data_IF_931944373041
#
_entry.id   IF_931944373041
#
_cell.length_a   1.000
_cell.length_b   1.000
_cell.length_c   1.000
_cell.angle_alpha   90.00
_cell.angle_beta   90.00
_cell.angle_gamma   90.00
#
_symmetry.space_group_name_H-M   'P 1'
#
loop_
_entity.id
_entity.type
_entity.pdbx_description
1 polymer ?
#
# COMPACT_ATOMS: atom_id res chain seq x y z
N UNK A 1 -15.38 12.40 19.58
CA UNK A 1 -14.53 10.85 19.91
C UNK A 1 -13.52 11.89 18.79
N UNK A 2 -12.18 11.66 19.53
CA UNK A 2 -11.01 12.44 19.16
C UNK A 2 -10.81 12.01 18.07
N UNK A 3 -9.96 12.80 16.82
CA UNK A 3 -9.69 12.40 15.24
C UNK A 3 -8.67 11.25 15.41
N UNK A 4 -7.90 11.51 16.32
CA UNK A 4 -6.80 9.71 17.45
C UNK A 4 -7.74 8.93 17.37
N UNK A 5 -8.89 8.91 17.97
CA UNK A 5 -9.65 7.79 18.19
C UNK A 5 -10.17 7.45 16.39
N UNK A 6 -10.51 8.16 15.86
CA UNK A 6 -11.60 7.41 14.18
C UNK A 6 -9.67 7.26 13.40
N UNK A 7 -8.49 7.89 13.61
CA UNK A 7 -7.66 7.47 13.08
C UNK A 7 -7.52 6.25 13.58
N UNK A 8 -7.07 5.92 14.64
CA UNK A 8 -6.58 4.21 15.49
C UNK A 8 -7.97 3.38 14.84
N UNK A 9 -9.26 3.83 14.98
CA UNK A 9 -9.90 2.91 14.31
C UNK A 9 -10.19 2.25 13.16
N UNK A 10 -9.99 2.95 12.24
CA UNK A 10 -9.75 3.12 10.84
C UNK A 10 -8.68 2.36 10.33
N UNK A 11 -7.47 2.20 10.91
CA UNK A 11 -6.32 1.59 10.80
C UNK A 11 -6.58 0.53 11.82
N UNK A 12 -6.74 -0.01 12.87
CA UNK A 12 -7.25 -1.48 13.19
C UNK A 12 -8.55 -2.61 12.86
N UNK A 13 -9.17 -1.72 12.03
CA UNK A 13 -10.08 -2.22 11.39
C UNK A 13 -9.28 -2.78 10.07
N UNK A 14 -8.49 -2.08 9.57
CA UNK A 14 -7.93 -2.33 8.06
C UNK A 14 -6.27 -3.41 7.72
N UNK A 15 -6.00 -3.02 8.92
CA UNK A 15 -4.16 -3.26 8.73
C UNK A 15 -4.84 -5.26 9.58
N UNK A 16 -5.73 -5.39 10.32
CA UNK A 16 -5.79 -6.75 10.32
C UNK A 16 -5.44 -6.99 11.78
N UNK A 17 -5.34 -5.60 12.70
CA UNK A 17 -4.51 -5.83 14.03
C UNK A 17 -5.70 -6.42 15.11
N UNK A 18 -6.75 -7.10 14.96
CA UNK A 18 -7.43 -7.50 16.25
C UNK A 18 -6.57 -8.11 16.86
N UNK A 19 -6.47 -7.95 18.27
CA UNK A 19 -5.63 -8.77 19.27
C UNK A 19 -5.96 -9.96 19.07
N UNK A 20 -5.95 -11.06 18.34
CA UNK A 20 -5.21 -12.31 18.99
C UNK A 20 -4.84 -12.60 20.61
N UNK A 21 -5.71 -12.92 21.20
CA UNK A 21 -5.06 -13.39 22.36
C UNK A 21 -3.61 -13.89 22.81
N UNK A 22 -3.03 -12.25 23.24
CA UNK A 22 -1.53 -12.28 23.49
C UNK A 22 -0.82 -13.17 24.61
N UNK A 23 0.02 -14.36 23.77
CA UNK A 23 0.40 -15.27 24.91
C UNK A 23 2.26 -15.05 24.48
N UNK A 24 2.76 -14.52 23.83
CA UNK A 24 3.53 -13.66 23.79
C UNK A 24 4.46 -12.30 23.54
N UNK A 25 5.05 -11.73 24.53
CA UNK A 25 5.17 -10.60 24.35
C UNK A 25 6.10 -9.53 23.28
N UNK A 26 6.58 -10.38 22.48
CA UNK A 26 7.42 -10.03 21.38
C UNK A 26 6.20 -9.05 19.94
N UNK A 27 5.12 -10.09 20.16
CA UNK A 27 4.21 -9.90 19.28
C UNK A 27 3.33 -8.51 19.78
N UNK A 28 3.42 -7.84 21.08
CA UNK A 28 2.54 -6.56 21.52
C UNK A 28 3.37 -5.57 21.42
N UNK A 29 5.02 -5.22 21.10
CA UNK A 29 5.97 -4.85 20.65
C UNK A 29 5.66 -4.37 19.32
N UNK A 30 5.86 -5.08 18.09
CA UNK A 30 5.64 -4.94 17.18
C UNK A 30 4.45 -4.27 16.46
N UNK A 31 3.55 -4.59 17.35
CA UNK A 31 1.70 -4.21 17.05
C UNK A 31 1.54 -2.91 17.41
N UNK A 32 2.71 -2.47 19.05
CA UNK A 32 2.81 -0.90 19.10
C UNK A 32 3.67 -0.22 17.95
N UNK A 33 4.61 -0.83 17.41
CA UNK A 33 5.15 -0.25 16.52
C UNK A 33 4.71 0.15 15.01
N UNK A 34 3.94 -1.01 14.80
CA UNK A 34 3.01 -0.46 13.84
C UNK A 34 1.76 0.50 13.54
N UNK A 35 1.48 0.44 14.84
CA UNK A 35 0.01 1.06 15.16
C UNK A 35 0.51 2.54 14.77
N UNK A 36 1.93 3.12 16.19
CA UNK A 36 2.20 4.22 15.92
C UNK A 36 2.89 5.08 14.62
N UNK A 37 3.46 3.74 13.51
CA UNK A 37 4.14 4.15 12.24
C UNK A 37 2.73 4.73 11.62
N UNK A 38 1.57 3.43 11.37
CA UNK A 38 0.64 4.03 10.63
C UNK A 38 -0.03 5.27 11.10
N UNK A 39 -0.02 5.57 12.43
CA UNK A 39 -0.35 6.80 12.94
C UNK A 39 0.67 7.93 12.13
N UNK A 40 1.23 8.16 11.81
CA UNK A 40 2.58 9.14 12.00
C UNK A 40 2.52 9.15 10.33
N UNK A 41 2.24 8.22 9.64
CA UNK A 41 1.50 8.29 8.02
C UNK A 41 0.23 8.98 7.87
N UNK A 42 -0.52 8.43 8.55
CA UNK A 42 -1.82 8.93 8.56
C UNK A 42 -1.88 10.50 8.89
N UNK A 43 -1.31 10.93 10.16
CA UNK A 43 -1.26 12.63 10.29
C UNK A 43 -0.29 13.27 9.16
N UNK A 44 0.92 12.61 8.86
CA UNK A 44 1.66 13.24 8.01
C UNK A 44 0.86 13.57 7.04
N UNK A 45 0.16 12.87 6.29
CA UNK A 45 -1.23 13.04 5.16
C UNK A 45 -1.97 13.99 4.95
N UNK A 46 -2.28 13.89 5.98
CA UNK A 46 -3.68 14.91 6.44
C UNK A 46 -3.37 16.26 7.05
N UNK A 47 -2.16 16.22 7.33
CA UNK A 47 -1.51 17.58 7.79
C UNK A 47 -0.93 18.23 6.42
N UNK A 48 -0.55 17.47 5.31
CA UNK A 48 0.03 18.51 4.46
C UNK A 48 -0.99 18.57 3.29
N UNK A 49 -2.28 17.72 3.44
CA UNK A 49 -3.06 18.47 2.83
C UNK A 49 -4.18 19.46 3.04
N UNK A 50 -4.08 19.74 4.91
CA UNK A 50 -4.54 20.59 5.47
C UNK A 50 -3.77 22.12 5.23
N UNK A 51 -1.88 21.94 4.87
CA UNK A 51 -1.57 22.75 4.55
C UNK A 51 -1.58 23.96 3.69
N UNK A 52 -2.41 22.93 2.45
CA UNK A 52 -2.79 23.31 1.32
C UNK A 52 -4.50 23.65 1.08
N UNK A 53 -5.15 23.52 2.42
CA UNK A 53 -6.15 24.47 2.16
C UNK A 53 -7.68 22.99 2.02
N UNK A 54 -7.10 21.84 2.09
CA UNK A 54 -7.57 20.66 1.75
C UNK A 54 -8.47 19.74 3.18
N UNK A 55 -9.55 20.21 3.26
CA UNK A 55 -9.87 19.18 4.89
C UNK A 55 -10.61 18.30 4.49
N UNK A 56 -9.88 17.04 4.20
CA UNK A 56 -10.93 15.91 3.67
C UNK A 56 -10.84 14.54 4.49
N UNK A 57 -11.36 14.12 4.86
CA UNK A 57 -11.55 12.33 5.91
C UNK A 57 -10.79 11.42 5.24
N UNK A 58 -9.97 10.85 6.32
CA UNK A 58 -8.80 10.17 6.10
C UNK A 58 -9.84 8.68 5.21
N UNK A 59 -10.69 8.46 4.96
CA UNK A 59 -12.10 7.50 4.75
C UNK A 59 -11.74 8.26 3.38
N UNK A 60 -12.44 9.63 2.81
CA UNK A 60 -12.35 10.06 1.72
C UNK A 60 -10.46 9.70 0.98
N UNK A 61 -10.00 9.97 1.67
CA UNK A 61 -8.76 10.24 1.10
C UNK A 61 -8.20 8.65 0.31
N UNK A 62 -8.36 7.71 1.35
CA UNK A 62 -8.59 6.39 1.15
C UNK A 62 -9.33 5.88 -0.39
N UNK A 63 -10.48 5.99 -0.06
CA UNK A 63 -11.47 5.76 -1.37
C UNK A 63 -10.55 6.46 -3.06
N UNK A 64 -10.49 7.59 -2.51
CA UNK A 64 -9.82 8.33 -3.62
C UNK A 64 -8.91 7.51 -4.38
N UNK A 65 -7.66 7.25 -3.12
CA UNK A 65 -6.05 7.12 -4.12
C UNK A 65 -6.46 5.19 -4.01
N UNK A 66 -7.48 4.42 -3.99
CA UNK A 66 -7.69 2.96 -3.60
C UNK A 66 -7.72 2.67 -5.58
N UNK A 67 -8.55 3.98 -5.60
CA UNK A 67 -8.62 3.64 -7.59
C UNK A 67 -7.13 4.06 -8.68
N UNK A 68 -6.03 4.22 -7.47
CA UNK A 68 -4.39 4.10 -7.85
C UNK A 68 -3.95 2.67 -7.82
N UNK A 69 -4.09 1.47 -8.46
CA UNK A 69 -3.59 0.09 -8.09
C UNK A 69 -2.10 -0.41 -9.01
N UNK A 70 -1.63 -0.93 -8.38
CA UNK A 70 -0.28 -1.40 -9.49
C UNK A 70 -0.71 -3.37 -9.40
N UNK A 71 -1.02 -3.85 -10.66
CA UNK A 71 -0.83 -5.46 -10.66
C UNK A 71 0.71 -5.59 -11.31
N UNK A 72 0.83 -6.55 -10.63
CA UNK A 72 2.18 -7.69 -11.40
C UNK A 72 1.37 -8.65 -11.82
N UNK A 73 2.22 -8.81 -13.10
CA UNK A 73 2.11 -10.13 -14.46
C UNK A 73 2.79 -10.83 -14.42
N UNK A 74 3.36 -11.89 -13.87
CA UNK A 74 4.83 -13.07 -13.64
C UNK A 74 3.99 -14.26 -14.88
N UNK A 75 5.11 -14.15 -15.62
CA UNK A 75 5.11 -15.35 -16.83
C UNK A 75 6.48 -15.68 -16.97
N UNK A 76 6.50 -17.10 -17.36
CA UNK A 76 7.98 -17.39 -18.25
C UNK A 76 7.69 -17.53 -19.46
N UNK A 77 8.68 -16.95 -19.98
CA UNK A 77 8.70 -17.00 -21.53
C UNK A 77 9.39 -18.40 -22.75
N UNK A 78 10.32 -19.22 -21.21
CA UNK A 78 10.83 -20.33 -21.60
C UNK A 78 11.13 -20.37 -20.53
N UNK A 79 11.60 -22.40 -20.61
CA UNK A 79 12.59 -22.60 -19.43
C UNK A 79 13.31 -21.87 -18.41
N UNK A 80 14.13 -21.09 -19.03
CA UNK A 80 14.99 -20.23 -18.56
C UNK A 80 15.21 -18.89 -18.94
N UNK A 81 13.83 -18.24 -18.44
CA UNK A 81 13.70 -16.45 -18.33
C UNK A 81 12.26 -16.25 -17.72
N UNK A 82 12.30 -15.95 -16.51
CA UNK A 82 10.93 -15.20 -16.27
C UNK A 82 10.72 -13.75 -16.19
N UNK A 83 9.36 -12.85 -16.88
CA UNK A 83 9.41 -11.86 -16.98
C UNK A 83 8.47 -11.51 -16.05
N UNK A 84 8.92 -10.24 -15.09
CA UNK A 84 7.78 -9.83 -14.33
C UNK A 84 7.46 -8.20 -14.87
N UNK A 85 6.28 -8.41 -15.08
CA UNK A 85 5.55 -6.75 -15.53
C UNK A 85 4.51 -6.22 -14.51
N UNK A 86 5.53 -5.40 -14.23
CA UNK A 86 4.89 -4.37 -12.73
C UNK A 86 3.88 -3.27 -13.68
N UNK A 87 2.49 -3.63 -14.08
CA UNK A 87 2.01 -2.03 -14.57
C UNK A 87 1.25 -1.89 -13.33
N UNK A 88 1.23 -0.12 -13.17
CA UNK A 88 0.27 0.86 -12.49
C UNK A 88 -0.85 1.61 -13.12
N UNK A 89 -1.79 1.45 -13.19
CA UNK A 89 -3.09 2.07 -13.88
C UNK A 89 -2.66 3.79 -13.55
N UNK A 90 -3.86 4.35 -14.52
CA UNK A 90 -3.46 5.88 -14.32
C UNK A 90 -3.79 6.65 -13.14
N UNK A 91 -3.82 7.26 -12.35
CA UNK A 91 -4.74 7.64 -11.52
C UNK A 91 -5.49 8.37 -11.80
N UNK A 92 -6.69 8.47 -11.24
CA UNK A 92 -7.61 9.67 -11.76
C UNK A 92 -7.54 11.00 -11.16
N UNK A 93 -8.45 11.43 -11.92
CA UNK A 93 -7.96 13.20 -11.50
C UNK A 93 -8.19 13.89 -10.21
N UNK A 94 -8.92 13.19 -9.37
CA UNK A 94 -8.67 13.54 -8.05
C UNK A 94 -7.65 12.79 -7.29
N UNK A 95 -7.10 11.67 -7.91
CA UNK A 95 -5.78 11.23 -7.15
C UNK A 95 -5.00 11.66 -7.66
N UNK A 96 -4.76 11.92 -8.55
CA UNK A 96 -3.53 13.09 -9.09
C UNK A 96 -3.46 14.07 -8.87
N UNK A 97 -4.30 15.25 -8.45
CA UNK A 97 -4.75 15.89 -7.45
C UNK A 97 -4.19 16.09 -6.42
N UNK A 98 -4.65 14.53 -5.33
CA UNK A 98 -3.71 14.40 -3.88
C UNK A 98 -2.28 14.09 -4.25
N UNK A 99 -1.68 13.41 -5.37
CA UNK A 99 -0.26 13.09 -5.59
C UNK A 99 0.39 14.81 -5.57
N UNK A 100 -0.02 15.95 -6.47
CA UNK A 100 0.33 16.57 -6.60
C UNK A 100 0.87 17.31 -5.26
N UNK A 101 -0.66 17.60 -4.62
CA UNK A 101 -0.38 18.56 -3.07
C UNK A 101 0.28 17.98 -2.61
N UNK A 102 0.47 16.57 -2.26
CA UNK A 102 1.63 15.97 -1.30
C UNK A 102 2.69 15.87 -2.26
N UNK A 103 3.13 16.31 -3.31
CA UNK A 103 4.48 16.58 -3.82
C UNK A 103 5.40 15.26 -4.27
N UNK A 104 4.45 14.27 -4.34
CA UNK A 104 4.57 12.95 -5.43
C UNK A 104 4.78 12.74 -6.63
N UNK A 105 5.50 12.46 -7.40
CA UNK A 105 5.59 12.27 -8.71
C UNK A 105 5.10 10.90 -8.90
N UNK A 106 4.21 10.92 -10.01
CA UNK A 106 3.57 9.41 -10.33
C UNK A 106 4.32 9.05 -11.47
N UNK A 107 5.24 7.89 -11.16
CA UNK A 107 5.87 7.25 -11.99
C UNK A 107 5.13 6.29 -13.52
N UNK A 108 5.64 6.02 -14.19
CA UNK A 108 5.70 5.07 -15.52
C UNK A 108 4.70 4.15 -15.30
N UNK A 109 3.31 3.48 -16.00
CA UNK A 109 2.98 2.88 -16.10
C UNK A 109 3.01 1.29 -15.76
N UNK A 110 4.25 1.22 -16.71
CA UNK A 110 4.68 -0.28 -16.93
C UNK A 110 6.34 -0.18 -16.82
N UNK A 111 6.60 -1.53 -15.79
CA UNK A 111 8.07 -1.85 -15.51
C UNK A 111 8.07 -3.36 -15.89
N UNK A 112 8.87 -3.26 -16.95
CA UNK A 112 9.54 -4.65 -16.98
C UNK A 112 10.35 -5.42 -16.68
N UNK A 113 10.69 -6.24 -15.85
CA UNK A 113 11.88 -6.79 -15.61
C UNK A 113 11.86 -8.42 -16.27
N UNK A 114 13.37 -8.89 -16.50
CA UNK A 114 13.33 -9.78 -17.44
C UNK A 114 14.44 -10.62 -16.17
N UNK A 115 14.57 -11.97 -15.73
CA UNK A 115 15.45 -12.67 -14.98
C UNK A 115 15.50 -13.96 -15.57
N UNK A 116 17.02 -14.43 -15.54
CA UNK A 116 17.38 -15.40 -16.06
C UNK A 116 17.29 -16.62 -15.04
N UNK A 117 16.36 -17.81 -14.92
CA UNK A 117 16.52 -18.47 -13.67
C UNK A 117 17.79 -19.43 -13.60
N UNK A 118 18.33 -19.39 -12.55
CA UNK A 118 19.22 -19.94 -11.95
C UNK A 118 19.47 -21.67 -12.02
N UNK A 119 17.86 -21.77 -11.84
CA UNK A 119 17.75 -22.91 -11.68
C UNK A 119 16.57 -23.77 -12.30
N UNK A 120 16.12 -24.49 -12.61
CA UNK A 120 14.78 -24.93 -14.20
C UNK A 120 14.07 -26.35 -12.99
N UNK A 121 13.54 -25.69 -11.95
CA UNK A 121 12.97 -26.81 -10.77
C UNK A 121 11.65 -26.36 -11.58
N UNK A 122 11.25 -27.40 -11.97
CA UNK A 122 9.79 -28.29 -12.28
C UNK A 122 8.62 -27.58 -11.04
N UNK A 123 8.30 -27.21 -10.57
CA UNK A 123 6.64 -27.09 -9.78
C UNK A 123 5.39 -26.63 -10.65
N UNK A 124 5.18 -28.20 -10.81
CA UNK A 124 3.90 -28.71 -11.21
C UNK A 124 3.21 -27.97 -9.89
N UNK A 125 2.03 -27.41 -11.04
CA UNK A 125 0.77 -26.62 -10.48
C UNK A 125 -0.12 -27.95 -9.85
N UNK A 126 -0.55 -27.81 -8.50
CA UNK A 126 -1.18 -28.84 -8.18
C UNK A 126 -2.50 -28.13 -7.55
N UNK A 127 -3.70 -28.64 -8.24
CA UNK A 127 -5.23 -28.10 -7.89
C UNK A 127 -5.65 -27.73 -6.20
#
# INVERSE_FOLDING_TARGET
>A
MSEVEAAFRSMKTEIGTRPIYHQKDGRIKVHLFYSVLAYAILKSITYKLALEDVHISWKSIKQILQTYMCSDTIFNTTDVYRVRNKQTTQPEAKAKKIYSLLNIKVSKNTVSQKYRLKYAKKIICLI
#
